data_IF_279258729858
#
_entry.id   IF_279258729858
#
_cell.length_a   1.000
_cell.length_b   1.000
_cell.length_c   1.000
_cell.angle_alpha   90.00
_cell.angle_beta   90.00
_cell.angle_gamma   90.00
#
_symmetry.space_group_name_H-M   'P 1'
#
loop_
_entity.id
_entity.type
_entity.pdbx_description
1 polymer ?
#
# COMPACT_ATOMS: atom_id res chain seq x y z
N UNK A 1 -2.98 -14.57 14.31
CA UNK A 1 -2.10 -14.29 14.44
C UNK A 1 -1.63 -13.48 12.97
N UNK A 2 -1.00 -11.88 13.45
CA UNK A 2 -1.41 -10.81 12.16
C UNK A 2 -0.69 -11.15 11.02
N UNK A 3 -1.06 -11.78 10.04
CA UNK A 3 -0.48 -11.79 8.91
C UNK A 3 0.03 -10.21 8.42
N UNK A 4 1.91 -10.61 8.11
CA UNK A 4 2.34 -9.54 6.85
C UNK A 4 3.21 -9.91 6.31
N UNK A 5 3.29 -9.24 4.88
CA UNK A 5 3.40 -10.13 3.69
C UNK A 5 4.66 -8.61 3.56
N UNK A 6 6.55 -8.71 3.41
CA UNK A 6 6.79 -7.75 2.62
C UNK A 6 7.24 -8.12 1.21
N UNK A 7 7.57 -6.87 0.87
CA UNK A 7 8.34 -6.99 -0.66
C UNK A 7 9.35 -5.79 -1.11
N UNK A 8 10.57 -6.41 -1.50
CA UNK A 8 11.18 -5.24 -1.77
C UNK A 8 11.90 -5.23 -3.52
N UNK A 9 12.51 -3.92 -3.63
CA UNK A 9 12.91 -4.29 -5.04
C UNK A 9 11.72 -4.58 -6.31
N UNK A 10 10.68 -4.37 -6.32
CA UNK A 10 9.65 -4.40 -6.85
C UNK A 10 9.18 -3.65 -7.53
N UNK A 11 9.04 -4.11 -9.36
CA UNK A 11 8.35 -2.82 -10.10
C UNK A 11 6.90 -2.51 -9.51
N UNK A 12 5.82 -3.48 -9.64
CA UNK A 12 4.35 -3.39 -9.35
C UNK A 12 3.95 -3.91 -8.27
N UNK A 13 2.95 -3.39 -7.14
CA UNK A 13 2.38 -4.39 -5.93
C UNK A 13 0.88 -4.11 -5.90
N UNK A 14 0.04 -5.04 -6.12
CA UNK A 14 -1.51 -4.43 -5.88
C UNK A 14 -2.02 -5.08 -4.73
N UNK A 15 -2.78 -4.76 -3.82
CA UNK A 15 -3.12 -5.33 -3.00
C UNK A 15 -4.65 -4.90 -3.09
N UNK A 16 -5.26 -6.12 -3.06
CA UNK A 16 -6.66 -6.36 -3.26
C UNK A 16 -7.43 -5.78 -1.85
N UNK A 17 -8.81 -5.32 -1.51
CA UNK A 17 -9.53 -4.95 -0.93
C UNK A 17 -9.95 -5.99 0.33
N UNK A 18 -9.82 -5.74 1.47
CA UNK A 18 -10.21 -6.49 2.61
C UNK A 18 -11.25 -5.97 3.63
N UNK A 19 -11.56 -6.36 4.51
CA UNK A 19 -12.61 -6.57 5.45
C UNK A 19 -12.39 -6.01 6.62
N UNK A 20 -11.28 -5.67 6.93
CA UNK A 20 -10.52 -5.09 8.19
C UNK A 20 -9.45 -3.91 7.48
N UNK A 21 -8.97 -3.17 8.61
CA UNK A 21 -8.11 -2.07 8.23
C UNK A 21 -6.63 -2.77 7.61
N UNK A 22 -5.97 -2.14 7.28
CA UNK A 22 -4.61 -2.52 7.28
C UNK A 22 -3.78 -1.52 6.85
N UNK A 23 -2.15 -1.52 7.82
CA UNK A 23 -1.05 -0.47 7.68
C UNK A 23 -0.37 -1.02 6.57
N UNK A 24 0.14 -0.04 5.84
CA UNK A 24 0.96 -0.45 4.64
C UNK A 24 2.21 0.41 5.30
N UNK A 25 3.62 -0.15 5.27
CA UNK A 25 5.15 1.02 4.79
C UNK A 25 5.56 0.71 3.87
N UNK A 26 5.45 1.74 3.10
CA UNK A 26 6.05 2.13 1.49
C UNK A 26 7.26 2.80 1.34
N UNK A 27 7.75 2.99 0.76
CA UNK A 27 9.37 3.30 -0.14
C UNK A 27 9.14 2.98 -1.79
N UNK A 28 8.58 4.06 -2.14
CA UNK A 28 8.87 4.15 -3.83
C UNK A 28 8.16 4.82 -4.70
N UNK A 29 7.58 5.04 -5.74
CA UNK A 29 6.92 5.72 -6.92
C UNK A 29 5.85 6.31 -6.70
N UNK A 30 4.87 5.39 -6.31
CA UNK A 30 3.66 5.59 -6.23
C UNK A 30 2.91 4.91 -5.22
N UNK A 31 2.17 5.71 -4.34
CA UNK A 31 0.98 5.19 -3.49
C UNK A 31 -0.26 5.48 -4.14
N UNK A 32 -1.28 4.62 -4.57
CA UNK A 32 -2.30 4.96 -4.43
C UNK A 32 -3.57 4.09 -3.47
N UNK A 33 -4.53 4.78 -2.87
CA UNK A 33 -5.10 4.35 -2.18
C UNK A 33 -6.48 4.59 -2.61
N UNK A 34 -7.64 3.71 -2.64
CA UNK A 34 -8.60 3.94 -3.54
C UNK A 34 -9.66 3.11 -3.21
N UNK A 35 -11.33 3.54 -3.37
CA UNK A 35 -12.41 2.60 -3.01
C UNK A 35 -13.16 2.72 -4.78
N UNK A 36 -12.99 1.34 -5.36
CA UNK A 36 -13.23 1.63 -6.82
C UNK A 36 -15.32 1.55 -6.44
N UNK A 37 -16.01 1.41 -5.88
CA UNK A 37 -17.31 1.09 -5.78
C UNK A 37 -17.70 2.96 -5.80
N UNK A 38 -17.03 3.98 -4.54
CA UNK A 38 -17.48 5.28 -4.60
C UNK A 38 -16.21 6.05 -5.60
N UNK A 39 -15.34 5.43 -6.21
CA UNK A 39 -13.91 6.89 -6.63
C UNK A 39 -13.60 7.33 -6.16
N UNK A 40 -13.48 7.06 -4.55
CA UNK A 40 -12.69 7.64 -3.48
C UNK A 40 -11.37 7.65 -3.59
N UNK A 41 -10.49 8.58 -3.14
CA UNK A 41 -9.16 7.77 -3.28
C UNK A 41 -8.06 9.06 -2.09
N UNK A 42 -8.47 8.35 -0.70
CA UNK A 42 -8.02 9.04 0.16
C UNK A 42 -6.53 9.15 -0.13
N UNK A 43 -5.15 8.28 -0.68
CA UNK A 43 -3.77 8.67 -0.85
C UNK A 43 -3.65 8.55 -2.45
N UNK A 44 -3.13 9.52 -2.67
CA UNK A 44 -2.46 9.48 -4.36
C UNK A 44 -1.19 10.01 -3.77
N UNK A 45 -0.06 9.67 -3.71
CA UNK A 45 1.29 9.88 -3.08
C UNK A 45 2.21 9.57 -4.36
N UNK A 46 3.30 10.74 -4.60
CA UNK A 46 4.24 10.23 -5.71
C UNK A 46 5.75 10.48 -4.82
N UNK A 47 6.27 9.48 -5.40
CA UNK A 47 7.94 9.84 -5.04
C UNK A 47 7.97 9.77 -3.31
N UNK A 48 7.63 8.51 -2.76
CA UNK A 48 7.89 8.20 -1.27
C UNK A 48 9.27 8.24 -0.89
N UNK A 49 10.19 9.00 -0.79
CA UNK A 49 11.69 8.41 -1.05
C UNK A 49 12.42 7.99 0.73
N UNK A 50 11.08 8.14 1.94
CA UNK A 50 11.64 7.29 2.89
C UNK A 50 10.62 6.43 2.94
N UNK A 51 10.24 5.61 3.85
CA UNK A 51 9.94 4.27 4.59
C UNK A 51 8.69 5.52 5.42
N UNK A 52 7.26 5.53 4.60
CA UNK A 52 6.31 6.13 5.46
C UNK A 52 5.35 5.10 5.74
N UNK A 53 4.02 5.06 7.34
CA UNK A 53 3.00 4.61 6.71
C UNK A 53 1.98 5.06 6.67
N UNK A 54 1.33 3.91 5.37
CA UNK A 54 -0.37 4.65 5.31
C UNK A 54 -1.33 3.61 5.61
N UNK A 55 -2.65 4.50 6.00
CA UNK A 55 -3.67 2.87 6.63
C UNK A 55 -4.02 2.84 5.11
N UNK A 56 -4.63 1.78 4.43
CA UNK A 56 -5.67 0.97 3.89
C UNK A 56 -6.74 0.81 4.44
N UNK A 57 -8.06 2.02 4.17
CA UNK A 57 -9.17 1.06 5.11
C UNK A 57 -10.08 0.20 4.07
N UNK A 58 -10.66 -0.51 5.52
CA UNK A 58 -11.61 -1.36 4.90
C UNK A 58 -12.38 -1.19 3.78
N UNK A 59 -12.46 -2.16 2.80
CA UNK A 59 -13.12 -1.99 1.66
C UNK A 59 -12.25 -1.14 0.10
N UNK A 60 -10.92 -0.59 0.57
CA UNK A 60 -10.11 0.16 -0.09
C UNK A 60 -8.67 -1.46 -0.39
N UNK A 61 -8.52 -0.55 -1.90
CA UNK A 61 -7.39 -1.42 -2.56
C UNK A 61 -6.42 -0.49 -2.49
N UNK A 62 -4.95 -1.04 -2.34
CA UNK A 62 -3.92 -0.23 -2.63
C UNK A 62 -2.70 -0.56 -3.85
N UNK A 63 -2.67 -0.11 -4.68
CA UNK A 63 -1.88 0.38 -6.01
C UNK A 63 -0.19 0.72 -5.57
N UNK A 64 0.96 -0.03 -5.48
CA UNK A 64 2.19 0.62 -5.19
C UNK A 64 3.28 0.51 -6.06
N UNK A 65 3.66 1.12 -7.27
CA UNK A 65 4.42 1.46 -8.12
C UNK A 65 6.21 1.47 -7.23
N UNK A 66 7.11 0.15 -7.11
CA UNK A 66 7.73 0.40 -6.67
C UNK A 66 9.22 1.10 -7.25
N UNK A 67 9.26 0.83 -8.91
CA UNK A 67 9.98 1.51 -9.35
C UNK A 67 11.60 0.81 -9.59
N UNK A 68 11.39 -0.41 -9.07
CA UNK A 68 12.93 -1.44 -8.98
C UNK A 68 13.08 -1.33 -7.95
N UNK A 69 14.49 -1.31 -7.85
CA UNK A 69 15.56 -1.44 -6.88
C UNK A 69 15.57 -0.24 -5.92
N UNK A 70 15.69 -0.64 -4.77
CA UNK A 70 15.76 0.19 -3.75
C UNK A 70 14.11 0.27 -3.13
N UNK A 71 12.98 -0.31 -3.70
CA UNK A 71 11.58 0.02 -3.79
C UNK A 71 11.42 -0.85 -2.18
N UNK A 72 10.77 -0.81 -1.06
CA UNK A 72 9.96 -1.61 -0.17
C UNK A 72 8.57 -1.19 0.06
N UNK A 73 7.85 -2.21 0.24
CA UNK A 73 6.32 -2.61 1.14
C UNK A 73 6.39 -3.63 2.11
N UNK A 74 5.72 -3.08 3.19
CA UNK A 74 5.75 -3.78 4.31
C UNK A 74 4.00 -4.00 4.41
N UNK A 75 2.98 -4.67 4.12
CA UNK A 75 1.60 -5.08 4.72
C UNK A 75 1.36 -5.49 6.03
N UNK A 76 0.31 -5.02 6.72
CA UNK A 76 0.53 -5.70 8.26
C UNK A 76 -1.25 -5.50 8.53
N UNK A 77 -1.97 -6.46 8.72
CA UNK A 77 -3.33 -6.47 9.24
C UNK A 77 -3.56 -5.54 10.59
N UNK A 78 -4.70 -4.50 10.94
CA UNK A 78 -4.71 -4.36 12.18
C UNK A 78 -5.76 -5.21 13.34
N UNK A 79 -5.53 -5.50 14.32
CA UNK A 79 -6.15 -6.38 14.85
C UNK A 79 -6.96 -4.84 16.09
#
# INVERSE_FOLDING_TARGET
>A
MSASEEKKDFQIWGIEESDHDRKIEFKGKLILIYNETTKHTPVDKLDVNNREGFIIPKGYTCELHGGGTGSFARLSDMI
#
